data_IF_523108544255
#
_entry.id   IF_523108544255
#
_cell.length_a   1.000
_cell.length_b   1.000
_cell.length_c   1.000
_cell.angle_alpha   90.00
_cell.angle_beta   90.00
_cell.angle_gamma   90.00
#
_symmetry.space_group_name_H-M   'P 1'
#
loop_
_entity.id
_entity.type
_entity.pdbx_description
1 polymer ?
#
# COMPACT_ATOMS: atom_id res chain seq x y z
N UNK A 1 5.76 -2.82 22.94
CA UNK A 1 4.47 -1.69 22.35
C UNK A 1 4.14 -2.27 21.31
N UNK A 2 3.56 -2.58 20.97
CA UNK A 2 2.91 -3.65 19.64
C UNK A 2 2.80 -2.45 18.24
N UNK A 3 3.49 -1.64 17.55
CA UNK A 3 2.61 -0.06 16.78
C UNK A 3 1.69 -1.15 16.33
N UNK A 4 0.61 -0.72 16.28
CA UNK A 4 -0.22 -0.71 14.89
C UNK A 4 -0.10 -0.53 13.66
N UNK A 5 0.16 -1.38 12.91
CA UNK A 5 0.65 -1.33 11.39
C UNK A 5 -0.37 -1.85 10.72
N UNK A 6 -1.09 -1.81 10.08
CA UNK A 6 -2.29 -2.22 8.99
C UNK A 6 -1.52 -2.91 7.51
N UNK A 7 -1.79 -3.77 7.35
CA UNK A 7 -0.78 -4.43 6.17
C UNK A 7 -1.92 -5.23 5.36
N UNK A 8 -1.30 -5.36 4.03
CA UNK A 8 -2.24 -5.78 2.64
C UNK A 8 -1.36 -7.03 2.72
N UNK A 9 -2.13 -8.29 3.20
CA UNK A 9 -1.74 -9.44 2.85
C UNK A 9 -2.16 -9.94 1.61
N UNK A 10 -1.00 -11.08 1.16
CA UNK A 10 -1.52 -11.28 -0.70
C UNK A 10 -1.73 -12.89 -0.34
N UNK A 11 -2.08 -13.43 -1.46
CA UNK A 11 -2.19 -14.74 -1.57
C UNK A 11 -0.90 -15.57 -0.74
N UNK A 12 0.28 -15.65 -1.54
CA UNK A 12 0.96 -16.63 -0.89
C UNK A 12 1.85 -16.22 0.54
N UNK A 13 0.96 -15.62 1.53
CA UNK A 13 1.49 -14.94 2.73
C UNK A 13 2.28 -13.72 2.86
N UNK A 14 2.64 -13.09 1.71
CA UNK A 14 3.59 -11.72 2.36
C UNK A 14 2.77 -10.69 2.14
N UNK A 15 3.14 -10.24 3.41
CA UNK A 15 2.62 -9.04 4.11
C UNK A 15 3.55 -7.72 3.75
N UNK A 16 2.87 -6.59 2.80
CA UNK A 16 3.22 -4.89 2.92
C UNK A 16 2.79 -3.79 3.73
N UNK A 17 3.55 -3.74 4.80
CA UNK A 17 2.91 -2.52 5.56
C UNK A 17 2.70 -1.35 4.77
N UNK A 18 1.21 -0.98 5.49
CA UNK A 18 0.40 0.03 4.80
C UNK A 18 1.08 1.63 5.51
N UNK A 19 2.58 1.89 5.09
CA UNK A 19 2.83 2.85 5.52
C UNK A 19 2.72 4.46 4.77
N UNK A 20 3.30 5.56 5.18
CA UNK A 20 3.14 6.61 4.39
C UNK A 20 3.76 6.80 2.94
N UNK A 21 4.87 6.36 2.92
CA UNK A 21 5.75 5.90 2.07
C UNK A 21 5.22 4.86 1.25
N UNK A 22 4.34 3.55 1.10
CA UNK A 22 3.45 3.37 0.63
C UNK A 22 2.38 3.86 -0.06
N UNK A 23 1.77 4.94 0.80
CA UNK A 23 0.73 5.53 -0.12
C UNK A 23 1.11 6.64 -0.71
N UNK A 24 2.65 7.18 -0.67
CA UNK A 24 2.91 7.86 -1.57
C UNK A 24 2.74 6.88 -3.01
N UNK A 25 3.88 5.85 -3.08
CA UNK A 25 3.68 5.42 -4.15
C UNK A 25 2.09 4.99 -5.22
N UNK A 26 1.90 4.25 -4.07
CA UNK A 26 -0.02 4.00 -4.49
C UNK A 26 -0.74 5.46 -5.25
N UNK A 27 -0.17 6.58 -4.61
CA UNK A 27 -0.77 7.70 -5.47
C UNK A 27 0.10 8.01 -6.57
N UNK A 28 0.64 8.11 -6.93
CA UNK A 28 2.13 7.94 -7.78
C UNK A 28 1.86 6.80 -9.02
N UNK A 29 1.69 5.63 -8.79
CA UNK A 29 1.06 4.60 -9.47
C UNK A 29 -0.26 5.12 -9.91
N UNK A 30 -1.29 5.58 -9.55
CA UNK A 30 -2.72 5.96 -9.90
C UNK A 30 -2.79 6.92 -10.69
N UNK A 31 -1.65 7.93 -10.60
CA UNK A 31 -1.89 9.30 -11.26
C UNK A 31 -0.58 9.82 -12.16
N UNK A 32 0.44 8.65 -12.39
CA UNK A 32 1.17 8.67 -13.84
C UNK A 32 1.25 7.48 -14.67
N UNK A 33 2.10 7.44 -15.20
CA UNK A 33 2.29 5.91 -16.38
C UNK A 33 3.46 5.13 -16.01
N UNK A 34 2.89 4.52 -14.76
CA UNK A 34 3.25 4.05 -13.61
C UNK A 34 3.04 1.82 -13.91
N UNK A 35 4.16 1.47 -14.47
CA UNK A 35 3.94 0.27 -15.06
C UNK A 35 4.19 -1.04 -13.97
N UNK A 36 2.88 -2.23 -14.08
CA UNK A 36 3.03 -3.14 -12.32
C UNK A 36 4.56 -4.13 -12.30
N UNK A 37 5.52 -3.66 -13.13
CA UNK A 37 6.79 -4.24 -13.39
C UNK A 37 7.26 -3.20 -12.41
N UNK A 38 7.31 -2.29 -12.46
CA UNK A 38 7.66 -0.72 -12.12
C UNK A 38 7.29 -1.00 -10.37
N UNK A 39 6.08 -1.23 -10.50
CA UNK A 39 5.33 -1.71 -9.13
C UNK A 39 6.09 -2.65 -8.17
N UNK A 40 6.61 -3.59 -8.75
CA UNK A 40 7.19 -4.96 -8.78
C UNK A 40 7.96 -4.27 -7.51
N UNK A 41 9.26 -4.37 -8.58
CA UNK A 41 10.47 -3.24 -8.60
C UNK A 41 10.70 -2.81 -7.10
N UNK A 42 9.53 -1.70 -6.96
CA UNK A 42 9.60 -0.69 -5.91
C UNK A 42 8.93 -1.40 -4.48
N UNK A 43 8.24 -2.04 -4.85
CA UNK A 43 7.86 -3.25 -3.38
C UNK A 43 8.29 -4.70 -3.28
N UNK A 44 9.45 -4.85 -3.68
CA UNK A 44 10.34 -5.96 -3.09
C UNK A 44 9.65 -7.19 -3.87
N UNK A 45 8.56 -7.22 -4.79
CA UNK A 45 7.66 -8.29 -5.68
C UNK A 45 8.45 -9.23 -6.70
N UNK A 46 7.92 -10.11 -6.45
CA UNK A 46 8.48 -11.35 -7.56
C UNK A 46 8.32 -11.21 -9.03
N UNK A 47 7.39 -10.59 -9.28
CA UNK A 47 7.09 -10.12 -10.63
C UNK A 47 5.76 -9.31 -10.66
N UNK A 48 5.31 -8.95 -11.85
CA UNK A 48 4.13 -7.91 -12.14
C UNK A 48 3.30 -8.73 -11.69
N UNK A 49 2.75 -10.29 -12.12
CA UNK A 49 1.80 -10.49 -11.16
C UNK A 49 0.93 -10.51 -9.43
N UNK A 50 2.06 -10.72 -8.42
CA UNK A 50 2.44 -9.76 -7.82
C UNK A 50 1.84 -8.63 -7.06
N UNK A 51 2.58 -7.80 -7.81
CA UNK A 51 2.06 -6.62 -8.01
C UNK A 51 0.42 -5.92 -8.25
N UNK A 52 0.09 -6.84 -9.63
CA UNK A 52 -1.37 -7.28 -9.90
C UNK A 52 -2.13 -7.25 -9.03
N UNK A 53 -1.80 -8.70 -8.09
CA UNK A 53 -2.51 -8.96 -6.40
C UNK A 53 -2.67 -7.99 -5.66
N UNK A 54 -1.39 -7.42 -5.62
CA UNK A 54 -1.87 -6.14 -4.52
C UNK A 54 -2.57 -5.46 -4.65
N UNK A 55 -2.37 -4.44 -6.25
CA UNK A 55 -3.09 -3.66 -6.60
C UNK A 55 -4.95 -3.74 -6.52
N UNK A 56 -5.08 -5.34 -6.58
CA UNK A 56 -6.43 -5.69 -6.29
C UNK A 56 -7.22 -5.95 -5.66
N UNK A 57 -5.79 -6.33 -4.15
CA UNK A 57 -6.55 -6.30 -3.20
C UNK A 57 -6.50 -5.13 -1.86
N UNK A 58 -5.67 -3.98 -2.70
CA UNK A 58 -5.21 -2.63 -2.36
C UNK A 58 -7.00 -2.13 -2.51
N UNK A 59 -7.46 -1.63 -1.08
CA UNK A 59 -8.76 -0.92 -1.52
C UNK A 59 -8.19 0.54 -1.87
N UNK A 60 -9.29 0.79 -2.99
CA UNK A 60 -9.41 2.13 -3.98
C UNK A 60 -9.08 3.19 -3.23
N UNK A 61 -9.52 3.80 -2.01
CA UNK A 61 -9.94 4.57 -1.67
C UNK A 61 -7.87 4.91 -0.87
N UNK A 62 -7.17 4.00 -0.61
CA UNK A 62 -5.68 4.05 -0.06
C UNK A 62 -4.42 4.62 -1.63
N UNK A 63 -5.50 4.33 -2.28
CA UNK A 63 -4.40 4.97 -3.52
C UNK A 63 -4.52 6.31 -3.94
N UNK A 64 -6.08 7.07 -3.40
CA UNK A 64 -5.90 8.20 -3.63
C UNK A 64 -6.00 9.26 -2.09
N UNK A 65 -6.12 8.64 -1.43
CA UNK A 65 -6.06 9.56 0.15
C UNK A 65 -4.50 10.27 0.30
N UNK A 66 -4.39 11.49 0.30
CA UNK A 66 -2.94 12.17 0.59
C UNK A 66 -2.03 11.28 1.73
N UNK A 67 -1.00 11.07 1.64
CA UNK A 67 0.46 10.39 2.18
C UNK A 67 -0.14 10.77 3.84
N UNK A 68 0.58 12.07 4.25
CA UNK A 68 -0.05 12.71 4.85
C UNK A 68 -1.12 12.60 6.17
N UNK A 69 -2.68 12.62 5.28
CA UNK A 69 -4.03 12.87 5.81
C UNK A 69 -3.65 11.22 6.89
N UNK A 70 -3.17 10.08 5.89
CA UNK A 70 -3.29 8.33 6.31
C UNK A 70 -2.79 8.73 7.27
N UNK A 71 -1.36 9.31 7.67
CA UNK A 71 -0.34 8.82 8.82
C UNK A 71 -1.15 9.89 9.92
N UNK A 72 -1.85 10.95 9.87
CA UNK A 72 -2.07 11.62 10.73
C UNK A 72 -3.38 11.28 11.40
N UNK A 73 -4.32 10.72 10.56
CA UNK A 73 -5.70 10.47 10.80
C UNK A 73 -6.20 9.11 10.66
N UNK A 74 -5.83 8.45 9.86
CA UNK A 74 -6.47 7.18 9.29
C UNK A 74 -5.71 6.25 10.17
N UNK A 75 -4.58 5.95 10.66
CA UNK A 75 -3.47 5.02 11.45
C UNK A 75 -4.30 5.69 12.73
N UNK A 76 -4.57 6.61 13.12
CA UNK A 76 -5.14 6.63 14.74
C UNK A 76 -6.38 6.23 14.66
N UNK A 77 -7.06 6.30 13.71
CA UNK A 77 -8.69 5.69 13.71
C UNK A 77 -8.52 4.02 14.07
N UNK A 78 -7.74 3.45 12.86
CA UNK A 78 -7.59 2.23 12.58
C UNK A 78 -6.95 1.54 13.93
N UNK A 79 -5.96 2.09 14.68
CA UNK A 79 -5.30 1.99 15.91
C UNK A 79 -5.99 1.99 17.64
N UNK A 80 -6.93 3.14 17.48
CA UNK A 80 -7.48 3.38 18.37
C UNK A 80 -8.63 2.48 18.81
N UNK A 81 -8.96 1.34 18.06
CA UNK A 81 -9.90 0.76 18.15
C UNK A 81 -9.68 -0.77 19.13
#
# INVERSE_FOLDING_TARGET
MDECVPVIRLSNGKEIAVTKELIALLNKYVRSEYSLEKLSEDLGLEDWGEAYEFVKRTPAWLMWIQPTYFEKVILRKLCSS
#
